data_IF_152738317288
#
_entry.id   IF_152738317288
#
_cell.length_a   1.000
_cell.length_b   1.000
_cell.length_c   1.000
_cell.angle_alpha   90.00
_cell.angle_beta   90.00
_cell.angle_gamma   90.00
#
_symmetry.space_group_name_H-M   'P 1'
#
loop_
_entity.id
_entity.type
_entity.pdbx_description
1 polymer ?
#
# COMPACT_ATOMS: atom_id res chain seq x y z
N UNK A 1 -4.55 2.33 6.20
CA UNK A 1 -4.38 2.18 4.42
C UNK A 1 -6.19 2.55 4.58
N UNK A 2 -6.23 3.84 3.57
CA UNK A 2 -7.34 3.93 2.91
C UNK A 2 -7.17 4.36 1.54
N UNK A 3 -8.27 4.48 0.81
CA UNK A 3 -8.17 5.34 -1.03
C UNK A 3 -7.90 6.64 -0.59
N UNK A 4 -7.06 6.90 -1.47
CA UNK A 4 -6.76 8.58 -1.19
C UNK A 4 -5.76 8.85 -2.77
N UNK A 5 -6.15 10.10 -2.55
CA UNK A 5 -5.34 10.62 -3.98
C UNK A 5 -4.45 10.73 -4.23
N UNK A 6 -3.35 10.73 -4.71
CA UNK A 6 -2.10 11.53 -4.64
C UNK A 6 -1.62 12.70 -4.80
N UNK A 7 -0.61 13.44 -3.77
CA UNK A 7 -0.58 15.13 -3.68
C UNK A 7 0.61 15.02 -3.74
N UNK A 8 1.18 16.44 -3.54
CA UNK A 8 2.79 16.80 -4.04
C UNK A 8 2.93 16.63 -2.49
N UNK A 9 4.25 15.69 -2.73
CA UNK A 9 5.34 14.87 -1.87
C UNK A 9 5.12 13.88 -1.15
N UNK A 10 4.28 13.27 -1.72
CA UNK A 10 3.58 11.47 -1.19
C UNK A 10 5.07 10.87 -2.60
N UNK A 11 5.27 9.51 -1.85
CA UNK A 11 5.60 8.82 -3.08
C UNK A 11 4.65 7.62 -3.22
N UNK A 12 5.27 7.23 -4.66
CA UNK A 12 3.77 6.52 -5.41
C UNK A 12 4.85 5.34 -6.05
N UNK A 13 4.10 4.32 -5.79
CA UNK A 13 4.06 2.80 -6.35
C UNK A 13 3.15 2.64 -6.83
N UNK A 14 3.65 2.25 -8.20
CA UNK A 14 2.81 1.35 -9.25
C UNK A 14 2.43 -0.30 -9.02
N UNK A 15 1.82 -0.61 -9.06
CA UNK A 15 1.40 -2.26 -8.37
C UNK A 15 1.06 -2.96 -9.66
N UNK A 16 0.83 -2.17 -10.65
CA UNK A 16 0.20 -3.63 -11.75
C UNK A 16 -1.06 -3.42 -12.14
N UNK A 17 -1.95 -4.07 -12.73
CA UNK A 17 -3.81 -4.18 -12.33
C UNK A 17 -4.28 -2.30 -12.88
N UNK A 18 -3.50 -1.41 -12.90
CA UNK A 18 -3.82 0.18 -12.79
C UNK A 18 -4.08 0.82 -10.85
N UNK A 19 -3.28 -0.35 -9.85
CA UNK A 19 -3.68 -0.13 -8.56
C UNK A 19 -2.11 0.89 -8.30
N UNK A 20 -2.41 2.25 -7.61
CA UNK A 20 -1.23 2.79 -6.85
C UNK A 20 -1.36 2.63 -5.85
N UNK A 21 -0.24 2.83 -5.03
CA UNK A 21 0.42 2.63 -3.35
C UNK A 21 0.32 4.43 -3.43
N UNK A 22 0.12 5.12 -2.40
CA UNK A 22 0.94 6.23 -2.12
C UNK A 22 1.25 6.50 -0.70
N UNK A 23 2.33 7.17 0.07
CA UNK A 23 2.71 7.18 1.15
C UNK A 23 3.46 8.55 1.16
N UNK A 24 2.30 8.93 2.42
CA UNK A 24 3.26 10.25 2.86
C UNK A 24 4.40 10.30 3.26
N UNK A 25 5.44 11.53 2.23
CA UNK A 25 7.02 11.08 2.85
C UNK A 25 7.55 11.16 4.11
N UNK A 26 6.69 11.66 5.05
CA UNK A 26 6.75 11.32 6.26
C UNK A 26 6.84 10.01 7.29
N UNK A 27 6.07 9.68 6.25
CA UNK A 27 5.83 7.98 7.17
C UNK A 27 6.57 7.20 6.05
N UNK A 28 7.02 7.38 4.85
CA UNK A 28 8.07 6.48 3.95
C UNK A 28 9.18 5.85 4.63
N UNK A 29 9.71 7.17 5.73
CA UNK A 29 11.25 6.55 6.63
C UNK A 29 10.79 5.04 7.41
N UNK A 30 9.74 4.53 7.68
CA UNK A 30 9.01 3.56 8.10
C UNK A 30 8.32 2.38 7.32
N UNK A 31 8.53 2.25 5.96
CA UNK A 31 8.61 1.64 5.46
C UNK A 31 9.44 0.76 4.39
N UNK A 32 9.43 -0.69 4.29
CA UNK A 32 10.86 -1.23 3.94
C UNK A 32 10.46 -1.75 2.54
N UNK A 33 11.22 -1.68 1.88
CA UNK A 33 10.61 -1.62 -0.04
C UNK A 33 10.81 -2.94 -0.44
N UNK A 34 10.97 -3.26 -1.30
CA UNK A 34 9.24 -2.97 -2.47
C UNK A 34 8.40 -3.19 -1.19
N UNK A 35 7.29 -2.00 -1.78
CA UNK A 35 6.16 -2.50 -1.64
C UNK A 35 5.07 -3.36 -2.13
N UNK A 36 4.13 -4.08 -2.05
CA UNK A 36 3.43 -4.70 -2.41
C UNK A 36 1.64 -4.67 -2.22
N UNK A 37 1.17 -5.21 -3.32
CA UNK A 37 -0.10 -5.06 -2.78
C UNK A 37 -0.41 -6.45 -3.25
N UNK A 38 -1.55 -6.88 -2.38
CA UNK A 38 -2.35 -8.23 -2.29
C UNK A 38 -3.53 -8.14 -1.96
N UNK A 39 -4.38 -9.30 -2.95
CA UNK A 39 -5.54 -9.74 -2.52
C UNK A 39 -6.23 -10.87 -1.76
N UNK A 40 -6.53 -10.88 -0.93
CA UNK A 40 -6.83 -12.09 0.44
C UNK A 40 -7.94 -12.64 0.18
N UNK A 41 -7.91 -13.32 -1.09
CA UNK A 41 -9.96 -13.96 -1.23
C UNK A 41 -10.74 -14.56 -0.03
N UNK A 42 -9.65 -15.22 1.35
CA UNK A 42 -10.68 -15.73 2.42
C UNK A 42 -10.98 -14.65 3.22
N UNK A 43 -10.39 -13.29 3.04
CA UNK A 43 -11.02 -12.50 3.84
C UNK A 43 -12.03 -10.87 3.01
N UNK A 44 -11.75 -11.27 1.34
CA UNK A 44 -12.04 -9.96 0.52
C UNK A 44 -11.34 -8.89 0.64
N UNK A 45 -10.69 -8.94 0.97
CA UNK A 45 -9.80 -7.61 1.56
C UNK A 45 -8.33 -7.41 0.45
N UNK A 46 -7.67 -6.34 0.27
CA UNK A 46 -6.51 -5.95 0.06
C UNK A 46 -5.53 -5.47 0.84
N UNK A 47 -4.45 -6.61 0.72
CA UNK A 47 -3.33 -5.67 1.83
C UNK A 47 -2.40 -5.38 1.05
N UNK A 48 -1.65 -4.47 1.97
CA UNK A 48 -0.10 -4.00 1.73
C UNK A 48 0.61 -4.54 2.68
N UNK A 49 1.95 -5.63 1.55
CA UNK A 49 3.10 -5.87 2.56
C UNK A 49 4.68 -5.12 2.20
N UNK A 50 4.96 -5.07 2.24
CA UNK A 50 6.16 -4.89 2.49
C UNK A 50 7.59 -5.88 2.97
N UNK A 51 8.75 -5.76 2.32
CA UNK A 51 9.80 -6.74 2.08
C UNK A 51 9.71 -7.51 3.46
N UNK A 52 9.56 -6.92 4.61
CA UNK A 52 9.82 -7.56 6.22
C UNK A 52 8.79 -7.70 6.72
N UNK A 53 7.71 -7.41 6.09
CA UNK A 53 6.01 -7.47 7.27
C UNK A 53 5.23 -7.19 6.69
N UNK A 54 3.81 -7.75 6.68
CA UNK A 54 2.53 -7.73 6.21
C UNK A 54 2.13 -6.21 7.19
N UNK A 55 1.66 -5.07 6.49
CA UNK A 55 1.05 -3.92 7.15
C UNK A 55 -0.01 -4.46 7.57
N UNK A 56 -0.49 -4.43 8.89
CA UNK A 56 -1.40 -4.89 9.40
C UNK A 56 -2.88 -4.33 9.22
N UNK A 57 -2.79 -3.48 8.34
CA UNK A 57 -3.99 -2.96 7.73
C UNK A 57 -4.63 -3.57 6.83
N UNK A 58 -5.74 -3.08 6.32
CA UNK A 58 -6.96 -3.89 5.61
C UNK A 58 -7.56 -3.09 4.46
N UNK A 59 -7.78 -3.13 3.41
CA UNK A 59 -8.94 -2.02 2.61
C UNK A 59 -9.87 -3.56 2.23
N UNK A 60 -10.91 -2.61 2.24
CA UNK A 60 -12.77 -3.56 1.33
C UNK A 60 -12.55 -2.63 0.28
N UNK A 61 -12.71 -2.99 -0.63
CA UNK A 61 -13.03 -2.32 -1.90
C UNK A 61 -14.91 -2.27 -2.14
#
# INVERSE_FOLDING_TARGET
MALDEPRAGDEAFEQGDGLTVVVDRATYFYIDEPLRIDYDESERVYRIRSNSQIIPDKIRL
#
